data_IF_064790773414
#
_entry.id   IF_064790773414
#
_cell.length_a   1.000
_cell.length_b   1.000
_cell.length_c   1.000
_cell.angle_alpha   90.00
_cell.angle_beta   90.00
_cell.angle_gamma   90.00
#
_symmetry.space_group_name_H-M   'P 1'
#
loop_
_entity.id
_entity.type
_entity.pdbx_description
1 polymer ?
#
# COMPACT_ATOMS: atom_id res chain seq x y z
N UNK A 1 -16.41 -8.45 -4.04
CA UNK A 1 -15.81 -7.17 -3.41
C UNK A 1 -15.07 -5.87 -4.46
N UNK A 2 -15.34 -4.62 -3.76
CA UNK A 2 -14.62 -3.76 -4.78
C UNK A 2 -13.53 -3.34 -4.01
N UNK A 3 -12.51 -2.87 -5.17
CA UNK A 3 -11.16 -2.43 -4.75
C UNK A 3 -11.14 -1.40 -5.40
N UNK A 4 -9.89 -0.41 -5.24
CA UNK A 4 -9.60 0.75 -5.91
C UNK A 4 -8.44 0.37 -6.65
N UNK A 5 -8.17 0.74 -7.62
CA UNK A 5 -7.03 0.63 -9.00
C UNK A 5 -6.61 1.23 -9.51
N UNK A 6 -5.39 1.55 -10.05
CA UNK A 6 -4.43 2.05 -10.12
C UNK A 6 -3.86 2.45 -11.55
N UNK A 7 -4.30 2.35 -12.96
CA UNK A 7 -3.30 2.10 -14.03
C UNK A 7 -2.00 2.79 -14.53
N UNK A 8 -0.96 2.20 -14.50
CA UNK A 8 0.32 2.63 -14.34
C UNK A 8 -0.09 2.85 -16.06
N UNK A 9 -0.16 2.37 -16.63
CA UNK A 9 -0.48 2.68 -18.26
C UNK A 9 -0.59 3.29 -18.74
N UNK A 10 -2.39 4.27 -18.42
CA UNK A 10 -3.23 5.46 -19.32
C UNK A 10 -3.58 6.37 -17.45
N UNK A 11 -3.22 6.39 -16.43
CA UNK A 11 -3.46 6.84 -14.96
C UNK A 11 -4.68 7.43 -14.61
N UNK A 12 -5.54 6.08 -15.21
CA UNK A 12 -7.13 6.10 -14.61
C UNK A 12 -7.08 5.44 -12.93
N UNK A 13 -7.88 5.78 -12.48
CA UNK A 13 -8.11 5.36 -11.32
C UNK A 13 -9.12 4.66 -11.16
N UNK A 14 -10.03 3.40 -11.01
CA UNK A 14 -10.99 2.53 -10.82
C UNK A 14 -11.79 2.05 -9.79
N UNK A 15 -12.66 2.02 -9.49
CA UNK A 15 -13.18 0.86 -8.38
C UNK A 15 -13.46 -0.46 -9.52
N UNK A 16 -12.88 -1.49 -9.24
CA UNK A 16 -13.39 -2.40 -9.81
C UNK A 16 -13.77 -3.34 -8.77
N UNK A 17 -14.24 -4.70 -9.76
CA UNK A 17 -14.99 -5.80 -8.71
C UNK A 17 -14.18 -6.79 -9.08
N UNK A 18 -13.37 -7.38 -7.71
CA UNK A 18 -12.59 -8.27 -7.84
C UNK A 18 -13.31 -9.35 -6.78
N UNK A 19 -12.77 -10.76 -7.12
CA UNK A 19 -12.68 -11.93 -6.31
C UNK A 19 -12.37 -11.52 -4.78
N UNK A 20 -12.98 -12.27 -3.54
CA UNK A 20 -12.56 -11.68 -1.92
C UNK A 20 -11.73 -12.42 -2.45
N UNK A 21 -10.32 -12.03 -1.52
CA UNK A 21 -8.70 -13.16 -1.09
C UNK A 21 -9.47 -14.23 0.18
N UNK A 22 -8.68 -14.94 -0.59
CA UNK A 22 -8.52 -16.30 0.86
C UNK A 22 -7.29 -15.43 1.76
N UNK A 23 -7.55 -16.53 3.56
CA UNK A 23 -6.59 -15.83 4.57
C UNK A 23 -5.66 -16.69 4.36
N UNK A 24 -4.14 -16.55 4.05
CA UNK A 24 -3.48 -17.89 4.08
C UNK A 24 -2.87 -17.84 5.65
N UNK A 25 -1.55 -18.87 5.62
CA UNK A 25 -1.24 -18.88 7.29
C UNK A 25 -0.44 -17.64 7.59
N UNK A 26 -0.74 -17.05 8.44
CA UNK A 26 0.04 -16.16 9.05
C UNK A 26 -0.12 -14.37 8.75
N UNK A 27 -1.73 -14.58 8.23
CA UNK A 27 -2.48 -13.26 8.01
C UNK A 27 -3.88 -13.25 8.20
N UNK A 28 -3.89 -12.18 8.33
CA UNK A 28 -5.54 -11.61 9.04
C UNK A 28 -6.37 -11.25 7.69
N UNK A 29 -7.54 -11.79 7.62
CA UNK A 29 -9.19 -11.22 6.71
C UNK A 29 -9.14 -10.49 7.53
N UNK A 30 -9.50 -9.33 6.42
CA UNK A 30 -9.92 -7.98 7.33
C UNK A 30 -11.11 -7.32 6.78
N UNK A 31 -12.21 -6.97 7.28
CA UNK A 31 -13.55 -6.26 6.47
C UNK A 31 -13.11 -4.91 6.93
N UNK A 32 -12.84 -4.10 6.08
CA UNK A 32 -12.83 -2.68 5.81
C UNK A 32 -13.51 -1.94 6.45
N UNK A 33 -13.52 -1.02 7.84
CA UNK A 33 -14.22 -0.13 7.94
C UNK A 33 -14.38 1.25 7.24
N UNK A 34 -13.04 1.51 7.26
CA UNK A 34 -12.29 3.12 6.83
C UNK A 34 -10.98 2.98 6.54
N UNK A 35 -10.80 3.76 5.80
CA UNK A 35 -9.37 3.66 5.24
C UNK A 35 -8.88 4.77 5.02
N UNK A 36 -7.65 5.21 4.85
CA UNK A 36 -7.25 6.60 4.78
C UNK A 36 -6.38 7.20 3.31
N UNK A 37 -6.62 8.08 2.85
CA UNK A 37 -5.99 8.37 1.49
C UNK A 37 -5.00 9.46 2.01
N UNK A 38 -3.68 9.15 1.37
CA UNK A 38 -1.71 9.44 1.32
C UNK A 38 -2.14 10.20 0.46
N UNK A 39 -2.33 11.64 0.30
CA UNK A 39 -2.09 12.50 -0.59
C UNK A 39 -1.05 12.86 -1.30
N UNK A 40 0.01 12.42 -0.59
CA UNK A 40 1.36 12.09 -1.03
C UNK A 40 1.89 11.33 -1.93
N UNK A 41 1.29 10.21 -1.44
CA UNK A 41 2.16 8.60 -1.84
C UNK A 41 1.61 8.10 -3.32
N UNK A 42 0.25 8.53 -2.85
CA UNK A 42 -0.92 7.79 -3.76
C UNK A 42 -0.84 9.36 -4.94
N UNK A 43 -1.02 9.82 -5.04
CA UNK A 43 -0.83 11.43 -6.09
C UNK A 43 0.50 10.95 -6.72
N UNK A 44 1.45 10.47 -6.14
CA UNK A 44 2.65 10.40 -6.78
C UNK A 44 2.19 8.95 -8.01
N UNK A 45 1.87 8.39 -7.47
CA UNK A 45 1.52 6.94 -8.55
C UNK A 45 0.12 7.16 -9.17
N UNK A 46 -0.65 8.13 -9.45
CA UNK A 46 -1.44 8.95 -10.31
C UNK A 46 -0.88 9.80 -11.18
N UNK A 47 -0.18 10.50 -10.73
CA UNK A 47 1.01 11.50 -11.73
C UNK A 47 1.58 10.36 -12.82
N UNK A 48 2.87 9.42 -11.85
CA UNK A 48 3.21 8.31 -12.77
C UNK A 48 2.36 8.06 -13.99
N UNK A 49 1.09 7.48 -13.33
CA UNK A 49 0.69 7.14 -14.18
C UNK A 49 0.19 7.68 -15.44
N UNK A 50 -0.50 9.61 -15.45
CA UNK A 50 -0.83 9.73 -16.31
C UNK A 50 0.78 10.29 -17.09
N UNK A 51 1.38 10.11 -16.74
CA UNK A 51 2.97 10.77 -17.06
C UNK A 51 3.31 10.34 -19.22
N UNK A 52 3.73 11.16 -19.18
CA UNK A 52 4.05 10.51 -20.94
C UNK A 52 4.87 9.59 -20.70
N UNK A 53 6.13 8.40 -21.57
CA UNK A 53 6.58 7.76 -21.65
C UNK A 53 8.25 8.49 -21.57
N UNK A 54 8.34 9.06 -21.73
CA UNK A 54 9.38 10.01 -21.20
C UNK A 54 9.67 10.48 -20.17
N UNK A 55 8.12 10.92 -19.60
CA UNK A 55 7.70 11.36 -18.62
C UNK A 55 8.40 10.06 -17.34
N UNK A 56 7.95 9.56 -17.36
CA UNK A 56 8.07 7.65 -16.57
C UNK A 56 9.15 7.66 -16.59
N UNK A 57 10.12 7.87 -17.76
CA UNK A 57 11.66 7.68 -17.42
C UNK A 57 12.61 8.13 -16.91
N UNK A 58 12.03 9.71 -16.48
CA UNK A 58 12.87 10.51 -16.12
C UNK A 58 12.15 10.29 -14.71
N UNK A 59 10.71 9.80 -14.31
CA UNK A 59 11.03 9.87 -13.03
C UNK A 59 11.40 8.59 -12.31
N UNK A 60 12.03 7.59 -12.70
CA UNK A 60 12.52 6.26 -12.60
C UNK A 60 13.77 5.72 -13.20
N UNK A 61 14.59 6.55 -12.80
CA UNK A 61 16.26 6.28 -13.97
C UNK A 61 16.48 5.35 -13.64
N UNK A 62 16.59 4.97 -12.33
CA UNK A 62 17.33 3.39 -12.43
C UNK A 62 16.27 1.72 -12.86
N UNK A 63 15.29 2.20 -13.09
CA UNK A 63 14.31 1.43 -13.69
C UNK A 63 14.50 1.33 -15.27
N UNK A 64 15.10 2.84 -15.74
CA UNK A 64 15.40 2.62 -16.94
C UNK A 64 16.89 1.74 -17.66
N UNK A 65 17.50 2.37 -16.15
CA UNK A 65 19.04 1.14 -16.47
C UNK A 65 18.79 -0.22 -16.51
N UNK A 66 17.75 -0.59 -15.46
CA UNK A 66 17.56 -2.09 -15.36
C UNK A 66 16.80 -2.72 -16.31
N UNK A 67 16.15 -1.90 -17.32
CA UNK A 67 15.35 -1.98 -18.53
C UNK A 67 16.36 -2.56 -19.47
N UNK A 68 17.60 -1.11 -19.58
CA UNK A 68 18.72 -1.48 -20.40
C UNK A 68 19.45 -2.44 -20.53
N UNK A 69 19.78 -2.77 -19.33
CA UNK A 69 20.56 -3.82 -18.69
C UNK A 69 20.01 -5.44 -18.96
N UNK A 70 18.42 -5.05 -18.94
CA UNK A 70 17.94 -6.48 -19.68
C UNK A 70 17.80 -6.52 -21.15
N UNK A 71 17.81 -5.26 -21.53
CA UNK A 71 17.71 -5.79 -23.18
C UNK A 71 19.20 -6.40 -23.63
N UNK A 72 20.06 -6.00 -22.67
CA UNK A 72 21.37 -6.55 -22.93
C UNK A 72 21.82 -8.10 -23.15
N UNK A 73 20.82 -8.55 -22.22
CA UNK A 73 20.92 -10.09 -21.74
C UNK A 73 19.86 -10.96 -22.40
N UNK A 74 18.65 -10.12 -22.34
CA UNK A 74 17.30 -10.78 -22.79
C UNK A 74 16.65 -10.68 -24.54
N UNK A 75 17.21 -9.42 -24.52
CA UNK A 75 17.11 -8.72 -26.35
C UNK A 75 15.81 -8.10 -25.85
N UNK A 76 15.36 -7.20 -27.18
CA UNK A 76 14.86 -6.03 -26.51
C UNK A 76 13.14 -6.36 -27.09
N UNK A 77 12.96 -7.56 -27.52
CA UNK A 77 11.33 -7.61 -27.76
C UNK A 77 11.05 -8.33 -26.87
N UNK A 78 11.68 -9.27 -25.88
CA UNK A 78 10.97 -10.09 -24.30
C UNK A 78 10.98 -9.20 -23.78
N UNK A 79 12.48 -7.72 -23.61
CA UNK A 79 12.59 -6.69 -22.52
C UNK A 79 11.10 -6.02 -22.47
N UNK A 80 10.94 -5.33 -23.97
CA UNK A 80 9.68 -4.53 -23.84
C UNK A 80 8.05 -5.56 -23.74
N UNK A 81 8.53 -6.21 -24.52
CA UNK A 81 6.91 -6.90 -23.83
C UNK A 81 6.65 -7.59 -21.95
N UNK A 82 7.30 -7.68 -21.31
CA UNK A 82 7.82 -7.29 -19.77
C UNK A 82 7.17 -6.05 -19.41
N UNK A 83 8.03 -5.47 -19.91
CA UNK A 83 7.63 -4.02 -19.33
C UNK A 83 6.50 -3.04 -19.78
N UNK A 84 5.71 -3.62 -20.92
CA UNK A 84 4.20 -3.34 -21.24
C UNK A 84 3.38 -4.02 -20.10
N UNK A 85 3.78 -5.44 -19.88
CA UNK A 85 3.08 -6.43 -19.32
C UNK A 85 2.88 -5.80 -18.03
N UNK A 86 4.21 -5.62 -17.31
CA UNK A 86 4.03 -4.37 -15.64
C UNK A 86 3.25 -3.38 -15.71
N UNK A 87 3.65 -2.84 -16.75
CA UNK A 87 2.69 -1.51 -16.70
C UNK A 87 0.61 -1.42 -17.22
N UNK A 88 0.67 -2.71 -17.57
CA UNK A 88 -0.53 -2.77 -17.77
C UNK A 88 -1.77 -3.76 -16.86
N UNK A 89 -0.81 -4.43 -15.78
CA UNK A 89 -1.19 -4.62 -13.87
C UNK A 89 -1.45 -3.49 -13.83
N UNK A 90 -2.71 -3.56 -13.00
CA UNK A 90 -3.52 -2.19 -12.47
C UNK A 90 -3.06 -2.75 -10.55
N UNK A 91 -2.80 -1.28 -10.16
CA UNK A 91 -2.08 -1.93 -9.06
C UNK A 91 -2.98 -1.39 -8.01
N UNK A 92 -3.47 -2.15 -7.13
CA UNK A 92 -4.14 -2.03 -5.82
C UNK A 92 -3.51 -0.28 -4.91
N UNK A 93 -4.29 0.53 -4.82
CA UNK A 93 -3.91 1.93 -3.97
C UNK A 93 -4.36 1.72 -2.49
N UNK A 94 -3.65 2.43 -1.63
CA UNK A 94 -3.76 2.05 -0.34
C UNK A 94 -2.95 1.64 0.76
N UNK A 95 -2.83 2.02 1.60
CA UNK A 95 -1.72 1.21 2.80
C UNK A 95 -2.13 1.63 4.27
N UNK A 96 -3.24 2.79 4.48
CA UNK A 96 -3.65 3.06 5.66
C UNK A 96 -5.26 2.43 5.94
N UNK A 97 -5.20 1.06 6.37
CA UNK A 97 -6.64 0.61 7.04
C UNK A 97 -7.18 0.34 7.98
N UNK A 98 -8.39 0.64 8.19
CA UNK A 98 -8.76 -0.22 10.00
C UNK A 98 -10.22 -0.71 9.25
N UNK A 99 -10.38 -2.46 10.01
CA UNK A 99 -11.60 -2.65 9.77
C UNK A 99 -11.57 -3.86 11.39
N UNK A 100 -12.09 -4.86 11.06
CA UNK A 100 -12.63 -5.43 12.01
C UNK A 100 -12.30 -7.25 11.12
N UNK A 101 -10.88 -8.20 12.10
CA UNK A 101 -11.04 -9.21 11.87
C UNK A 101 -12.23 -10.09 11.54
N UNK A 102 -12.50 -10.98 10.19
CA UNK A 102 -13.12 -11.71 9.69
C UNK A 102 -13.26 -13.45 9.72
N UNK A 103 -11.37 -13.36 9.37
CA UNK A 103 -10.61 -14.62 9.80
C UNK A 103 -9.17 -14.71 10.01
N UNK A 104 -8.61 -15.68 11.02
CA UNK A 104 -7.45 -15.71 11.39
C UNK A 104 -6.75 -17.11 10.29
N UNK A 105 -5.40 -16.63 10.09
CA UNK A 105 -4.59 -17.67 9.15
C UNK A 105 -4.40 -18.24 10.50
N UNK A 106 -4.27 -19.86 10.22
CA UNK A 106 -3.09 -20.14 10.67
C UNK A 106 -1.74 -19.78 11.39
N UNK A 107 -1.53 -20.24 12.62
CA UNK A 107 -0.14 -19.99 13.41
C UNK A 107 -0.10 -18.32 13.71
N UNK A 108 -1.41 -17.70 13.53
CA UNK A 108 -1.28 -16.34 14.34
C UNK A 108 -1.85 -16.65 15.74
N UNK A 109 -1.86 -15.59 16.45
CA UNK A 109 -1.76 -15.68 18.35
C UNK A 109 -1.72 -14.14 17.89
N UNK A 110 -2.68 -13.99 19.19
CA UNK A 110 -2.71 -12.39 19.44
C UNK A 110 -4.13 -11.81 19.21
N UNK A 111 -4.18 -12.09 18.36
CA UNK A 111 -5.93 -11.91 17.72
C UNK A 111 -7.19 -12.86 17.53
N UNK A 112 -8.28 -12.23 17.94
CA UNK A 112 -9.48 -12.68 17.79
C UNK A 112 -10.61 -12.48 16.83
N UNK A 113 -11.77 -13.26 15.91
CA UNK A 113 -12.51 -12.56 15.22
C UNK A 113 -13.40 -11.96 15.71
N UNK A 114 -13.15 -10.27 14.83
CA UNK A 114 -14.08 -9.47 15.35
C UNK A 114 -13.29 -8.45 16.24
N UNK A 115 -12.14 -8.86 16.13
CA UNK A 115 -11.50 -7.42 16.69
C UNK A 115 -11.06 -6.25 15.49
N UNK A 116 -11.10 -5.44 16.71
CA UNK A 116 -10.60 -3.83 15.85
C UNK A 116 -8.89 -3.75 15.42
N UNK A 117 -8.76 -3.91 14.03
CA UNK A 117 -7.46 -3.74 13.77
C UNK A 117 -7.10 -2.59 12.92
N UNK A 118 -5.53 -2.08 13.13
CA UNK A 118 -5.10 -1.20 12.16
C UNK A 118 -4.26 -2.11 11.00
N UNK A 119 -3.90 -2.11 10.65
CA UNK A 119 -3.22 -2.66 9.18
C UNK A 119 -2.79 -1.48 7.95
N UNK A 120 -1.84 -1.91 6.70
CA UNK A 120 -1.50 -1.20 5.78
C UNK A 120 -2.23 -1.89 4.71
N UNK A 121 -3.01 -2.41 5.39
CA UNK A 121 -4.57 -3.00 3.87
C UNK A 121 -4.59 -1.60 2.99
N UNK A 122 -5.06 -2.16 1.58
CA UNK A 122 -5.51 -1.62 0.49
C UNK A 122 -7.10 -0.77 0.92
N UNK A 123 -6.92 0.32 -0.54
CA UNK A 123 -8.60 0.50 -0.31
C UNK A 123 -9.30 -0.52 -1.54
N UNK A 124 -10.05 -1.65 -0.18
CA UNK A 124 -10.86 -2.64 -0.35
C UNK A 124 -12.05 -2.75 0.58
N UNK A 125 -12.70 -3.20 0.38
CA UNK A 125 -13.97 -4.20 1.17
C UNK A 125 -13.17 -5.20 1.83
N UNK A 126 -12.55 -5.61 1.66
CA UNK A 126 -11.91 -6.72 2.38
C UNK A 126 -10.43 -6.86 2.13
N UNK A 127 -9.63 -7.06 2.87
CA UNK A 127 -7.86 -7.41 2.62
C UNK A 127 -7.69 -8.41 3.53
N UNK A 128 -6.33 -9.13 3.00
CA UNK A 128 -5.88 -9.90 3.70
C UNK A 128 -4.43 -8.95 3.93
N UNK A 129 -3.82 -9.13 5.40
CA UNK A 129 -2.60 -8.51 5.68
C UNK A 129 -1.71 -9.41 6.67
N UNK A 130 -0.66 -9.72 6.29
CA UNK A 130 0.38 -10.32 7.28
C UNK A 130 0.49 -9.95 8.59
N UNK A 131 0.04 -10.24 9.48
CA UNK A 131 0.02 -10.28 10.84
C UNK A 131 0.96 -9.37 11.85
N UNK A 132 1.71 -8.95 11.04
CA UNK A 132 3.25 -8.43 11.38
C UNK A 132 2.93 -7.14 11.42
N UNK A 133 1.99 -6.28 9.98
CA UNK A 133 1.61 -5.26 9.72
C UNK A 133 0.20 -5.08 10.10
N UNK A 134 -0.01 -5.81 11.74
CA UNK A 134 -1.63 -5.40 11.80
C UNK A 134 -1.07 -4.73 13.65
N UNK A 135 -2.11 -4.31 13.99
CA UNK A 135 -2.42 -3.83 15.14
C UNK A 135 -3.54 -3.38 16.00
N UNK A 136 -3.54 -4.29 17.37
CA UNK A 136 -5.54 -3.85 17.81
C UNK A 136 -5.38 -2.80 17.92
N UNK A 137 -6.73 -1.80 17.87
CA UNK A 137 -7.14 -0.87 18.48
C UNK A 137 -8.07 -0.98 19.64
N UNK A 138 -7.61 0.22 20.56
CA UNK A 138 -8.09 0.18 21.76
C UNK A 138 -9.36 0.79 21.30
N UNK A 139 -10.62 0.71 22.47
CA UNK A 139 -11.96 0.93 22.26
C UNK A 139 -11.67 2.55 22.14
N UNK A 140 -11.20 2.88 23.37
CA UNK A 140 -11.09 4.31 23.00
C UNK A 140 -10.97 5.27 22.25
N UNK A 141 -10.27 4.37 20.79
CA UNK A 141 -10.08 5.57 19.37
C UNK A 141 -11.02 4.75 18.49
N UNK A 142 -11.43 6.14 18.32
CA UNK A 142 -12.14 5.94 16.99
C UNK A 142 -11.97 5.33 15.62
N UNK A 143 -12.15 4.82 14.53
CA UNK A 143 -11.62 4.42 13.63
C UNK A 143 -11.24 5.56 12.60
N UNK A 144 -11.70 6.80 12.59
CA UNK A 144 -10.94 8.06 12.02
C UNK A 144 -9.60 8.37 12.63
N UNK A 145 -9.35 8.43 13.75
CA UNK A 145 -8.46 8.54 14.57
C UNK A 145 -7.48 7.32 14.09
N UNK A 146 -8.05 5.78 14.24
CA UNK A 146 -6.95 5.08 14.49
C UNK A 146 -7.04 4.71 13.06
N UNK A 147 -7.24 5.02 11.43
CA UNK A 147 -7.00 5.38 10.37
C UNK A 147 -5.46 6.36 9.79
N UNK A 148 -4.87 7.12 11.09
CA UNK A 148 -3.56 7.81 10.83
C UNK A 148 -2.44 7.09 11.32
N UNK A 149 -2.96 5.81 12.02
CA UNK A 149 -1.76 5.28 12.74
C UNK A 149 -0.30 4.68 11.56
N UNK A 150 -0.76 4.60 10.61
CA UNK A 150 0.30 4.15 9.19
C UNK A 150 1.19 5.04 8.92
N UNK A 151 0.53 6.24 8.48
CA UNK A 151 1.25 7.57 8.82
C UNK A 151 1.75 7.76 10.09
N UNK A 152 1.40 8.09 11.03
CA UNK A 152 1.71 8.37 12.56
C UNK A 152 3.22 7.43 13.21
N UNK A 153 2.72 6.42 12.43
CA UNK A 153 4.30 5.62 12.70
C UNK A 153 5.66 6.13 12.25
N UNK A 154 5.43 5.87 10.56
CA UNK A 154 6.66 7.00 10.11
C UNK A 154 7.12 7.82 10.60
N UNK A 155 6.46 8.71 10.92
CA UNK A 155 6.48 10.25 11.39
C UNK A 155 6.77 10.01 13.03
N UNK A 156 7.08 8.78 13.81
CA UNK A 156 7.39 8.79 14.75
C UNK A 156 8.36 8.24 15.02
N UNK A 157 8.82 7.38 13.87
CA UNK A 157 10.04 6.85 13.11
C UNK A 157 11.23 7.58 13.13
N UNK A 158 10.65 8.64 12.56
CA UNK A 158 11.70 10.15 12.26
C UNK A 158 12.13 10.90 13.56
N UNK A 159 10.85 10.87 14.46
CA UNK A 159 11.21 11.68 15.34
C UNK A 159 12.43 10.77 16.43
N UNK A 160 12.49 9.18 15.99
CA UNK A 160 13.04 8.38 17.16
C UNK A 160 14.29 8.03 16.66
N UNK A 161 14.52 8.71 15.56
CA UNK A 161 15.73 8.61 14.74
C UNK A 161 16.69 9.98 14.94
N UNK A 162 15.92 11.02 15.14
CA UNK A 162 16.60 12.08 15.01
C UNK A 162 17.07 12.37 17.14
N UNK A 163 16.41 11.82 17.59
CA UNK A 163 16.25 11.93 19.33
C UNK A 163 16.44 13.09 19.92
N UNK A 164 15.42 14.04 19.88
CA UNK A 164 14.93 15.16 19.83
C UNK A 164 15.70 15.62 21.71
N UNK A 165 16.08 17.07 22.06
CA UNK A 165 16.37 17.03 23.42
C UNK A 165 15.07 18.61 23.76
N UNK A 166 15.11 18.70 24.93
CA UNK A 166 14.08 19.51 25.53
C UNK A 166 15.23 21.17 24.83
N UNK A 167 14.36 22.12 24.63
CA UNK A 167 14.52 23.33 23.80
C UNK A 167 15.04 23.22 22.42
N UNK A 168 14.99 22.08 21.53
CA UNK A 168 15.38 21.95 20.13
C UNK A 168 14.44 22.30 19.91
N UNK A 169 14.46 23.38 18.25
CA UNK A 169 13.54 23.54 17.43
C UNK A 169 14.02 22.53 15.81
N UNK A 170 12.35 21.65 15.63
CA UNK A 170 12.09 20.94 14.53
C UNK A 170 11.39 21.29 13.45
N UNK A 171 12.21 21.39 12.42
CA UNK A 171 11.71 22.37 11.45
C UNK A 171 11.21 20.76 9.90
N UNK A 172 10.08 20.89 9.80
CA UNK A 172 9.35 19.70 8.84
C UNK A 172 8.59 20.53 7.30
#
# INVERSE_FOLDING_TARGET
MKQVLQSLKNGETSLAEVPAPKCPKGYLLIETSKTLVSTGTERMLVEFGKASWLGKAKQQPEKVKDVLDKIKTDGLYPTMEAVFNKLEQPLPLGYCNIGRVIEIGKDVTGFEIGDRVISNGKHAEVVTVPVNLCAKVPDTVSDEDAAFTVLASIALQGIRLIKPTLGEAIVV
#
